data_IF_374940506816
#
_entry.id   IF_374940506816
#
_cell.length_a   1.000
_cell.length_b   1.000
_cell.length_c   1.000
_cell.angle_alpha   90.00
_cell.angle_beta   90.00
_cell.angle_gamma   90.00
#
_symmetry.space_group_name_H-M   'P 1'
#
loop_
_entity.id
_entity.type
_entity.pdbx_description
1 polymer ?
#
# COMPACT_ATOMS: atom_id res chain seq x y z
N UNK A 1 -1.55 -18.02 23.80
CA UNK A 1 -1.77 -17.92 23.88
C UNK A 1 -2.22 -16.92 23.15
N UNK A 2 -1.87 -17.04 22.92
CA UNK A 2 -1.84 -16.40 23.30
C UNK A 2 -1.83 -15.96 22.75
N UNK A 3 -1.39 -16.07 22.87
CA UNK A 3 -1.31 -15.74 23.21
C UNK A 3 -1.59 -15.59 22.67
N UNK A 4 -1.71 -15.16 22.57
CA UNK A 4 -1.22 -15.05 22.44
C UNK A 4 -1.41 -14.32 22.28
N UNK A 5 -1.42 -13.82 22.38
CA UNK A 5 -1.58 -13.53 22.23
C UNK A 5 -1.23 -12.77 22.51
N UNK A 6 -1.06 -12.90 22.55
CA UNK A 6 -0.79 -12.24 22.59
C UNK A 6 -0.17 -11.82 22.34
N UNK A 7 0.55 -11.61 22.32
CA UNK A 7 0.55 -10.76 22.02
C UNK A 7 0.72 -9.81 21.24
N UNK A 8 0.60 -9.69 20.69
CA UNK A 8 0.14 -9.77 20.16
C UNK A 8 -0.77 -8.34 20.36
N UNK A 9 -0.79 -8.45 21.44
CA UNK A 9 -1.01 -6.99 21.94
C UNK A 9 -0.96 -5.77 21.69
N UNK A 10 0.27 -5.56 21.65
CA UNK A 10 1.07 -4.70 21.53
C UNK A 10 1.14 -3.88 20.54
N UNK A 11 0.81 -4.98 19.40
CA UNK A 11 0.78 -4.31 18.11
C UNK A 11 -0.28 -3.72 17.71
N UNK A 12 -1.48 -3.93 18.61
CA UNK A 12 -2.36 -3.27 18.80
C UNK A 12 -2.51 -2.42 18.67
N UNK A 13 -1.28 -1.61 19.13
CA UNK A 13 -1.50 -0.05 19.27
C UNK A 13 -0.72 0.74 18.01
N UNK A 14 -1.84 0.89 17.53
CA UNK A 14 -1.60 1.66 16.38
C UNK A 14 -0.94 1.41 15.06
N UNK A 15 -0.41 0.08 15.38
CA UNK A 15 0.24 -0.12 13.59
C UNK A 15 -0.30 -1.50 13.47
N UNK A 16 -1.52 -1.98 13.89
CA UNK A 16 -2.63 -2.91 13.62
C UNK A 16 -3.52 -2.03 12.57
N UNK A 17 -3.72 -0.74 12.95
CA UNK A 17 -4.58 0.03 11.65
C UNK A 17 -3.52 0.79 10.60
N UNK A 18 -2.31 0.87 11.25
CA UNK A 18 -1.50 1.21 9.73
C UNK A 18 -1.58 0.24 9.02
N UNK A 19 -1.43 -1.31 9.59
CA UNK A 19 -0.81 -2.22 8.40
C UNK A 19 -2.54 -2.84 7.78
N UNK A 20 -3.63 -2.12 8.37
CA UNK A 20 -5.16 -2.63 7.63
C UNK A 20 -4.97 -1.81 6.84
N UNK A 21 -4.49 -0.39 7.30
CA UNK A 21 -4.93 0.47 5.50
C UNK A 21 -3.73 -0.07 4.80
N UNK A 22 -2.80 -0.49 4.88
CA UNK A 22 -1.75 -0.77 3.94
C UNK A 22 -2.40 -1.63 2.95
N UNK A 23 -2.97 -2.94 3.74
CA UNK A 23 -3.63 -3.92 3.01
C UNK A 23 -5.18 -3.53 2.10
N UNK A 24 -5.72 -2.75 2.62
CA UNK A 24 -6.54 -1.71 1.46
C UNK A 24 -6.23 -1.25 0.49
N UNK A 25 -5.26 -0.35 0.52
CA UNK A 25 -4.26 -0.19 -0.37
C UNK A 25 -4.73 -1.21 -1.62
N UNK A 26 -3.77 -1.95 -1.20
CA UNK A 26 -3.10 -2.89 -2.10
C UNK A 26 -4.17 -3.72 -2.32
N UNK A 27 -5.57 -4.03 -1.86
CA UNK A 27 -6.64 -4.68 -2.27
C UNK A 27 -7.39 -3.45 -3.49
N UNK A 28 -6.64 -2.88 -3.12
CA UNK A 28 -7.68 -1.43 -3.91
C UNK A 28 -6.91 -1.99 -5.86
N UNK A 29 -5.75 -1.63 -5.32
CA UNK A 29 -5.24 -2.01 -6.28
C UNK A 29 -5.54 -3.41 -7.12
N UNK A 30 -5.16 -4.28 -6.66
CA UNK A 30 -5.38 -5.56 -6.69
C UNK A 30 -7.27 -5.82 -7.76
N UNK A 31 -7.72 -5.00 -7.17
CA UNK A 31 -8.99 -4.90 -7.52
C UNK A 31 -9.21 -4.20 -8.98
N UNK A 32 -8.45 -2.98 -9.22
CA UNK A 32 -9.05 -2.55 -10.60
C UNK A 32 -7.55 -2.89 -11.64
N UNK A 33 -6.29 -4.03 -10.90
CA UNK A 33 -5.19 -3.82 -11.97
C UNK A 33 -4.73 -5.14 -11.15
N UNK A 34 -5.32 -6.37 -11.52
CA UNK A 34 -5.21 -7.63 -10.57
C UNK A 34 -3.44 -8.21 -11.18
N UNK A 35 -2.77 -9.09 -10.43
CA UNK A 35 -1.56 -9.27 -10.66
C UNK A 35 -1.98 -10.47 -11.89
N UNK A 36 -3.03 -10.82 -12.24
CA UNK A 36 -2.89 -11.85 -13.44
C UNK A 36 -2.78 -11.02 -14.94
N UNK A 37 -3.74 -9.65 -14.78
CA UNK A 37 -3.33 -8.75 -15.77
C UNK A 37 -1.83 -8.19 -15.84
N UNK A 38 -1.35 -7.33 -14.70
CA UNK A 38 -0.21 -7.05 -14.37
C UNK A 38 0.94 -7.90 -14.68
N UNK A 39 0.57 -8.92 -14.90
CA UNK A 39 2.37 -9.46 -15.27
C UNK A 39 1.87 -10.29 -16.75
N UNK A 40 0.95 -9.83 -17.61
CA UNK A 40 0.61 -10.52 -18.82
C UNK A 40 0.52 -9.19 -19.67
N UNK A 41 1.75 -9.52 -20.67
CA UNK A 41 2.63 -8.43 -21.58
C UNK A 41 1.30 -8.18 -22.40
N UNK A 42 0.10 -9.15 -23.04
CA UNK A 42 -0.85 -8.76 -23.91
C UNK A 42 -1.86 -8.60 -23.12
N UNK A 43 -1.98 -8.20 -21.93
CA UNK A 43 -3.32 -7.95 -21.41
C UNK A 43 -2.74 -6.35 -20.77
N UNK A 44 -1.88 -5.24 -21.64
CA UNK A 44 -1.53 -4.15 -20.74
C UNK A 44 -2.75 -3.14 -20.82
N UNK A 45 -2.70 -2.47 -19.54
CA UNK A 45 -3.68 -1.01 -19.72
C UNK A 45 -3.15 0.27 -20.04
N UNK A 46 -3.74 0.75 -20.63
CA UNK A 46 -2.71 2.43 -20.57
C UNK A 46 -2.06 2.70 -20.00
N UNK A 47 -1.15 3.50 -19.93
CA UNK A 47 -0.06 4.25 -19.12
C UNK A 47 -0.87 5.34 -18.27
N UNK A 48 -2.19 6.26 -18.73
CA UNK A 48 -2.97 6.84 -18.05
C UNK A 48 -3.44 6.00 -17.23
N UNK A 49 -4.44 5.16 -17.39
CA UNK A 49 -5.40 4.31 -16.61
C UNK A 49 -4.38 3.83 -15.36
N UNK A 50 -3.44 3.43 -15.20
CA UNK A 50 -2.31 2.70 -14.46
C UNK A 50 -2.06 3.77 -13.70
N UNK A 51 -2.04 5.31 -13.99
CA UNK A 51 -1.35 6.18 -13.42
C UNK A 51 -2.91 6.54 -12.72
N UNK A 52 -3.82 6.97 -13.15
CA UNK A 52 -4.93 6.85 -12.11
C UNK A 52 -5.24 6.03 -11.43
N UNK A 53 -5.24 4.65 -11.39
CA UNK A 53 -5.25 4.36 -10.80
C UNK A 53 -4.59 4.14 -8.72
N UNK A 54 -3.47 4.11 -9.66
CA UNK A 54 -2.49 4.72 -8.48
C UNK A 54 -2.47 5.78 -7.90
N UNK A 55 -2.59 6.92 -8.31
CA UNK A 55 -2.75 8.33 -8.07
C UNK A 55 -4.10 7.95 -7.15
N UNK A 56 -5.17 7.29 -7.30
CA UNK A 56 -6.45 7.58 -6.27
C UNK A 56 -6.11 6.67 -5.04
N UNK A 57 -5.39 6.07 -5.30
CA UNK A 57 -4.78 4.59 -3.78
C UNK A 57 -3.68 5.72 -3.20
N UNK A 58 -2.50 6.74 -4.00
CA UNK A 58 -2.20 7.58 -3.17
C UNK A 58 -2.36 8.45 -2.42
N UNK A 59 -3.19 9.08 -3.21
CA UNK A 59 -4.37 10.60 -2.04
C UNK A 59 -5.14 9.47 -1.19
N UNK A 60 -5.70 8.44 -1.21
CA UNK A 60 -6.18 7.86 -0.19
C UNK A 60 -4.96 7.75 1.30
N UNK A 61 -3.99 7.03 0.65
CA UNK A 61 -2.54 7.37 2.00
C UNK A 61 -2.52 8.97 2.25
N UNK A 62 -2.40 9.89 1.28
CA UNK A 62 -2.35 10.94 1.89
C UNK A 62 -3.35 11.49 2.99
N UNK A 63 -4.56 11.23 2.70
CA UNK A 63 -5.49 11.86 3.59
C UNK A 63 -5.21 11.09 4.63
N UNK A 64 -5.32 9.87 4.96
CA UNK A 64 -5.05 9.04 5.96
C UNK A 64 -3.82 9.73 6.85
N UNK A 65 -2.78 9.66 6.21
CA UNK A 65 -1.47 10.72 6.95
C UNK A 65 -1.98 12.04 7.17
N UNK A 66 -2.85 12.59 6.73
CA UNK A 66 -3.39 14.18 7.07
C UNK A 66 -3.99 13.72 8.27
N UNK A 67 -4.84 13.00 8.23
CA UNK A 67 -5.93 12.58 9.42
C UNK A 67 -5.44 11.77 10.56
N UNK A 68 -4.55 11.48 10.46
CA UNK A 68 -3.60 10.33 12.00
C UNK A 68 -2.85 10.95 12.42
N UNK A 69 -1.55 11.95 11.32
CA UNK A 69 -0.42 12.66 11.25
C UNK A 69 0.10 11.30 11.96
N UNK A 70 0.73 10.63 10.74
CA UNK A 70 1.69 9.41 10.93
C UNK A 70 2.94 10.26 11.24
N UNK A 71 3.93 9.53 12.53
CA UNK A 71 5.17 9.72 12.45
C UNK A 71 5.97 8.87 10.90
N UNK A 72 7.59 9.38 11.03
CA UNK A 72 7.95 8.83 10.58
C UNK A 72 8.20 7.02 10.42
N UNK A 73 8.15 6.45 11.47
CA UNK A 73 8.05 5.21 12.07
C UNK A 73 7.09 4.49 11.43
N UNK A 74 5.44 5.32 11.82
CA UNK A 74 4.46 4.66 11.00
C UNK A 74 4.14 4.84 9.21
N UNK A 75 4.74 5.97 9.05
CA UNK A 75 5.11 5.94 7.59
C UNK A 75 5.82 4.97 6.83
N UNK A 76 7.02 4.94 7.59
CA UNK A 76 8.18 3.86 6.81
C UNK A 76 7.25 2.28 7.24
N UNK A 77 6.09 1.77 8.00
CA UNK A 77 5.68 0.94 8.24
C UNK A 77 4.63 0.84 7.20
N UNK A 78 3.98 1.72 6.83
CA UNK A 78 2.31 1.63 5.94
C UNK A 78 3.16 1.39 5.04
N UNK A 79 4.44 2.15 4.45
CA UNK A 79 5.34 1.75 3.03
C UNK A 79 5.30 0.34 2.44
N UNK A 80 5.83 -0.48 4.02
CA UNK A 80 6.90 -1.71 4.11
C UNK A 80 5.79 -2.88 4.15
N UNK A 81 4.43 -2.81 4.79
CA UNK A 81 3.48 -3.29 4.46
C UNK A 81 2.78 -3.69 3.24
N UNK A 82 2.63 -2.52 2.81
CA UNK A 82 2.05 -2.21 1.52
C UNK A 82 2.72 -3.19 0.37
N UNK A 83 4.30 -2.72 0.33
CA UNK A 83 5.20 -3.60 -0.54
C UNK A 83 5.37 -5.09 -0.16
N UNK A 84 5.00 -5.68 1.18
CA UNK A 84 4.74 -6.89 1.09
C UNK A 84 3.25 -7.51 0.56
N UNK A 85 2.20 -7.33 1.02
CA UNK A 85 1.14 -6.96 0.64
C UNK A 85 0.73 -7.00 -1.46
N UNK A 86 1.85 -6.26 -1.77
CA UNK A 86 1.87 -6.34 -3.19
C UNK A 86 2.52 -7.57 -3.80
N UNK A 87 3.44 -7.97 -2.94
CA UNK A 87 4.35 -9.22 -3.54
C UNK A 87 4.01 -10.54 -2.74
N UNK A 88 2.88 -10.25 -1.90
CA UNK A 88 2.38 -11.47 -1.60
C UNK A 88 1.46 -11.69 -2.79
N UNK A 89 0.57 -10.78 -3.19
CA UNK A 89 -0.58 -11.25 -4.01
C UNK A 89 0.00 -11.70 -5.36
N UNK A 90 1.06 -11.49 -5.84
CA UNK A 90 2.31 -11.67 -7.06
C UNK A 90 2.34 -10.76 -7.83
N UNK A 91 2.55 -9.87 -7.57
CA UNK A 91 3.10 -8.47 -8.25
C UNK A 91 4.32 -8.83 -8.64
N UNK A 92 5.25 -8.35 -9.83
CA UNK A 92 5.90 -8.20 -9.98
C UNK A 92 7.12 -7.25 -9.50
N UNK A 93 8.41 -7.65 -8.81
CA UNK A 93 9.56 -6.66 -8.65
C UNK A 93 9.11 -5.24 -8.84
N UNK A 94 9.31 -4.92 -10.30
CA UNK A 94 9.31 -3.85 -10.57
C UNK A 94 7.98 -2.70 -10.13
N UNK A 95 6.89 -3.17 -10.57
CA UNK A 95 5.60 -2.74 -9.98
C UNK A 95 5.68 -2.35 -8.54
N UNK A 96 6.06 -3.44 -7.98
CA UNK A 96 5.87 -3.52 -6.39
C UNK A 96 6.76 -2.19 -5.58
N UNK A 97 7.99 -2.15 -6.21
CA UNK A 97 9.31 -1.52 -6.00
C UNK A 97 8.76 -0.13 -6.39
N UNK A 98 8.11 0.26 -7.96
CA UNK A 98 7.26 1.37 -8.54
C UNK A 98 6.38 2.33 -7.67
N UNK A 99 5.52 1.62 -6.94
CA UNK A 99 4.12 1.58 -6.42
C UNK A 99 4.60 2.11 -5.11
N UNK A 100 5.49 1.40 -4.44
CA UNK A 100 6.30 1.92 -2.98
C UNK A 100 6.50 3.16 -2.95
N UNK A 101 7.76 3.52 -4.18
CA UNK A 101 7.75 4.42 -3.74
C UNK A 101 7.62 5.80 -4.25
N UNK A 102 5.88 5.49 -5.20
CA UNK A 102 5.23 6.61 -5.13
C UNK A 102 4.26 6.80 -3.91
N UNK A 103 4.14 5.81 -3.06
CA UNK A 103 3.55 5.91 -1.93
C UNK A 103 3.85 6.77 -0.63
N UNK A 104 5.12 6.50 -0.94
CA UNK A 104 6.32 7.17 0.16
C UNK A 104 6.35 8.87 -0.29
N UNK A 105 6.06 8.95 -1.70
CA UNK A 105 6.65 10.54 -1.99
C UNK A 105 5.21 10.94 -1.78
N UNK A 106 4.03 10.21 -1.44
CA UNK A 106 2.79 11.05 -1.58
C UNK A 106 2.24 10.99 0.14
N UNK A 107 3.22 9.84 0.58
CA UNK A 107 3.14 10.11 2.07
C UNK A 107 4.12 10.96 3.08
N UNK A 108 5.43 11.72 2.00
CA UNK A 108 6.01 12.99 2.36
C UNK A 108 5.89 13.90 2.22
N UNK A 109 5.72 14.23 1.18
CA UNK A 109 5.36 15.31 -0.23
C UNK A 109 3.77 15.88 0.12
N UNK A 110 3.26 14.78 -0.29
CA UNK A 110 1.61 15.31 -0.72
C UNK A 110 1.58 15.13 -2.53
N UNK A 111 0.25 14.84 -2.94
CA UNK A 111 -0.16 14.59 -4.17
C UNK A 111 0.27 15.54 -5.32
N UNK A 112 1.16 16.34 -4.82
CA UNK A 112 2.31 17.27 -6.07
C UNK A 112 3.35 17.70 -5.15
#
# INVERSE_FOLDING_TARGET
MEPPGERMVFKFFGNSKVDEFAKSLAQDIAKRYPPAIANNPEQMISQKRLTTILEDVFNRAHQFNSEHRLGMFKKAKLGNTFKWELKEMGYDEKFTETATEGLIVYLTRGPN
#
